data_IF_544592947674
#
_entry.id   IF_544592947674
#
_cell.length_a   1.000
_cell.length_b   1.000
_cell.length_c   1.000
_cell.angle_alpha   90.00
_cell.angle_beta   90.00
_cell.angle_gamma   90.00
#
_symmetry.space_group_name_H-M   'P 1'
#
loop_
_entity.id
_entity.type
_entity.pdbx_description
1 polymer ?
#
# COMPACT_ATOMS: atom_id res chain seq x y z
N UNK A 1 -1.51 -3.82 -8.93
CA UNK A 1 -1.69 -3.66 -7.85
C UNK A 1 -0.99 -2.20 -7.63
N UNK A 2 -1.64 -1.36 -7.42
CA UNK A 2 -1.48 -0.03 -6.41
C UNK A 2 -0.93 0.36 -5.18
N UNK A 3 0.14 1.02 -5.06
CA UNK A 3 0.74 1.49 -3.58
C UNK A 3 -0.12 2.67 -3.62
N UNK A 4 -0.48 2.87 -1.83
CA UNK A 4 -1.20 4.13 -1.52
C UNK A 4 -0.05 4.73 -0.71
N UNK A 5 0.76 5.62 -0.60
CA UNK A 5 1.86 6.09 -0.29
C UNK A 5 1.51 7.72 0.47
N UNK A 6 1.98 8.00 1.65
CA UNK A 6 1.72 9.56 2.28
C UNK A 6 1.99 10.60 1.15
N UNK A 7 1.66 11.87 1.16
CA UNK A 7 2.24 12.68 -0.18
C UNK A 7 4.00 12.71 0.44
N UNK A 8 4.26 13.17 1.67
CA UNK A 8 5.82 13.60 2.11
C UNK A 8 6.54 12.42 2.25
N UNK A 9 6.16 11.05 1.83
CA UNK A 9 6.77 9.79 1.63
C UNK A 9 7.79 9.94 0.73
N UNK A 10 9.25 9.46 0.70
CA UNK A 10 10.51 9.58 -0.10
C UNK A 10 10.50 8.29 -1.40
N UNK A 11 9.09 7.42 -1.16
CA UNK A 11 9.03 6.74 -2.67
C UNK A 11 8.11 7.28 -3.29
N UNK A 12 7.40 8.17 -2.95
CA UNK A 12 6.16 8.93 -3.57
C UNK A 12 7.29 9.78 -5.04
N UNK A 13 8.40 10.24 -4.85
CA UNK A 13 9.72 10.51 -6.03
C UNK A 13 9.44 9.46 -7.20
N UNK A 14 9.45 8.37 -6.47
CA UNK A 14 9.72 6.92 -7.88
C UNK A 14 7.87 7.18 -8.21
N UNK A 15 8.66 6.54 -9.58
CA UNK A 15 7.66 6.55 -10.72
C UNK A 15 6.76 5.42 -10.53
N UNK A 16 7.74 4.59 -9.87
CA UNK A 16 7.26 2.99 -9.43
C UNK A 16 7.84 2.48 -8.12
N UNK A 17 6.83 1.85 -7.26
CA UNK A 17 7.72 1.42 -5.75
C UNK A 17 7.91 0.04 -5.97
N UNK A 18 9.28 -0.54 -5.80
CA UNK A 18 9.96 -1.55 -5.56
C UNK A 18 8.56 -2.34 -4.75
N UNK A 19 8.32 -3.42 -4.83
CA UNK A 19 7.85 -4.67 -3.50
C UNK A 19 9.14 -4.63 -2.86
N UNK A 20 10.34 -5.07 -2.84
CA UNK A 20 11.03 -5.12 -1.89
C UNK A 20 11.65 -4.14 -1.01
N UNK A 21 11.26 -3.00 -1.25
CA UNK A 21 11.12 -1.31 -0.09
C UNK A 21 10.30 -0.99 0.09
N UNK A 22 9.16 -1.20 -0.54
CA UNK A 22 7.78 -1.19 0.21
C UNK A 22 7.54 -2.23 1.18
N UNK A 23 7.95 -3.46 1.07
CA UNK A 23 7.80 -4.56 2.36
C UNK A 23 9.06 -3.92 3.70
N UNK A 24 9.97 -3.09 3.54
CA UNK A 24 10.89 -2.85 4.63
C UNK A 24 10.05 -1.36 5.58
N UNK A 25 9.00 -0.74 4.67
CA UNK A 25 8.45 -0.01 5.07
C UNK A 25 7.20 -0.53 6.34
N UNK A 26 6.44 0.48 7.11
CA UNK A 26 5.64 0.23 8.06
C UNK A 26 4.33 -0.20 6.86
N UNK A 27 3.82 -1.59 6.65
CA UNK A 27 2.60 -1.64 6.09
C UNK A 27 1.16 -1.73 6.96
N UNK A 28 -0.03 -1.44 6.30
CA UNK A 28 -1.09 -1.32 6.80
C UNK A 28 -1.71 -2.18 5.68
N UNK A 29 -2.04 -3.72 6.29
CA UNK A 29 -2.52 -4.69 5.81
C UNK A 29 -3.97 -4.54 6.05
N UNK A 30 -5.08 -4.75 4.75
CA UNK A 30 -6.13 -4.36 4.83
C UNK A 30 -6.54 -5.85 4.59
N UNK A 31 -7.53 -6.13 5.40
CA UNK A 31 -8.31 -7.52 6.10
C UNK A 31 -9.71 -7.63 5.15
N UNK A 32 -9.68 -7.78 4.22
CA UNK A 32 -11.00 -8.46 3.43
C UNK A 32 -11.15 -9.67 3.18
N UNK A 33 -11.26 -10.34 4.62
CA UNK A 33 -11.84 -11.43 4.39
C UNK A 33 -10.61 -12.54 4.80
N UNK A 34 -10.77 -13.75 3.88
CA UNK A 34 -9.87 -14.96 3.80
C UNK A 34 -8.63 -14.80 2.70
N UNK A 35 -9.12 -13.95 1.72
CA UNK A 35 -7.85 -13.46 0.69
C UNK A 35 -6.66 -12.43 0.76
N UNK A 36 -5.21 -12.53 1.45
CA UNK A 36 -4.45 -11.36 1.68
C UNK A 36 -3.81 -11.12 0.32
N UNK A 37 -4.04 -10.30 -0.85
CA UNK A 37 -3.87 -10.51 -1.99
C UNK A 37 -2.25 -10.12 -2.06
N UNK A 38 -1.90 -8.82 -1.18
CA UNK A 38 -1.02 -7.77 -1.21
C UNK A 38 0.07 -8.86 -0.34
N UNK A 39 -0.58 -9.52 0.80
CA UNK A 39 0.39 -10.81 1.16
C UNK A 39 1.21 -11.98 0.46
N UNK A 40 -0.08 -12.13 -0.71
CA UNK A 40 0.57 -13.53 -1.74
C UNK A 40 1.66 -12.50 -2.93
N UNK A 41 1.77 -11.26 -3.29
CA UNK A 41 2.41 -11.07 -4.25
C UNK A 41 3.94 -10.67 -3.79
N UNK A 42 3.68 -10.19 -1.84
CA UNK A 42 5.11 -10.17 -1.32
C UNK A 42 6.00 -11.84 -1.30
N UNK A 43 4.83 -12.75 -1.02
CA UNK A 43 5.28 -14.13 -0.95
C UNK A 43 6.09 -14.57 -2.38
N UNK A 44 4.99 -14.46 -3.06
CA UNK A 44 5.32 -14.63 -4.50
C UNK A 44 6.58 -14.10 -5.00
N UNK A 45 7.44 -13.07 -4.52
CA UNK A 45 8.71 -12.51 -4.06
C UNK A 45 9.87 -13.09 -3.40
N UNK A 46 9.33 -13.89 -2.57
CA UNK A 46 10.04 -14.15 -1.25
C UNK A 46 10.74 -12.76 -0.04
N UNK A 47 9.56 -12.10 0.45
CA UNK A 47 9.58 -10.85 0.87
C UNK A 47 8.37 -11.08 1.93
N UNK A 48 9.01 -11.10 2.72
CA UNK A 48 7.34 -10.45 3.89
C UNK A 48 7.44 -8.94 4.15
N UNK A 49 6.45 -8.21 4.03
CA UNK A 49 5.89 -7.13 4.62
C UNK A 49 6.15 -6.89 6.08
N UNK A 50 6.10 -5.59 6.69
CA UNK A 50 6.80 -5.39 7.60
C UNK A 50 4.90 -4.95 8.43
N UNK A 51 4.17 -5.52 8.55
CA UNK A 51 2.31 -5.28 9.19
C UNK A 51 2.91 -4.56 10.11
N UNK A 52 2.42 -3.44 10.67
CA UNK A 52 2.30 -2.51 11.91
C UNK A 52 0.49 -2.46 11.83
N UNK A 53 -0.17 -2.52 11.44
CA UNK A 53 -1.80 -2.38 11.60
C UNK A 53 -2.43 -3.20 10.55
N UNK A 54 -3.71 -3.97 10.80
CA UNK A 54 -5.02 -4.62 9.79
C UNK A 54 -5.69 -3.83 10.63
N UNK A 55 -6.41 -3.35 9.09
CA UNK A 55 -7.78 -3.03 8.97
C UNK A 55 -8.79 -3.22 8.07
N UNK A 56 -10.19 -3.40 8.87
CA UNK A 56 -10.92 -4.05 7.86
C UNK A 56 -12.06 -3.22 7.04
N UNK A 57 -11.55 -1.60 7.82
CA UNK A 57 -12.30 -0.76 7.47
C UNK A 57 -11.59 0.35 6.23
N UNK A 58 -11.98 0.62 5.00
CA UNK A 58 -11.19 1.10 3.95
C UNK A 58 -11.36 2.74 3.66
N UNK A 59 -12.47 3.08 5.04
CA UNK A 59 -12.08 4.97 5.13
C UNK A 59 -11.34 5.13 6.34
N UNK A 60 -11.33 3.97 7.25
CA UNK A 60 -9.86 4.01 8.31
C UNK A 60 -8.37 3.76 7.76
N UNK A 61 -8.08 3.35 6.60
CA UNK A 61 -7.09 2.77 6.15
C UNK A 61 -6.01 3.90 5.32
N UNK A 62 -7.35 4.56 4.56
CA UNK A 62 -7.11 6.20 3.90
C UNK A 62 -6.24 7.19 5.11
N UNK A 63 -7.70 7.47 6.05
CA UNK A 63 -6.72 8.03 7.09
C UNK A 63 -5.60 8.05 7.52
N UNK A 64 -5.49 6.68 8.03
CA UNK A 64 -4.00 6.38 8.52
C UNK A 64 -2.75 6.37 7.61
N UNK A 65 -3.14 6.57 5.97
CA UNK A 65 -2.26 6.52 4.79
C UNK A 65 -2.04 7.98 5.27
N UNK A 66 -2.76 8.74 4.99
CA UNK A 66 -2.50 10.41 5.19
C UNK A 66 -1.76 11.03 6.33
N UNK A 67 -1.96 10.23 7.68
CA UNK A 67 -1.84 10.82 8.51
C UNK A 67 0.15 10.18 8.54
N UNK A 68 0.56 9.37 7.86
CA UNK A 68 1.67 8.64 7.92
C UNK A 68 1.81 7.35 8.38
N UNK A 69 0.65 6.84 8.69
CA UNK A 69 0.99 5.41 9.70
C UNK A 69 1.73 4.59 8.91
N UNK A 70 1.82 4.44 7.18
CA UNK A 70 2.14 3.14 6.91
C UNK A 70 1.39 2.92 5.37
N UNK A 71 1.65 2.36 4.78
CA UNK A 71 1.51 1.87 3.32
C UNK A 71 0.27 1.18 2.91
N UNK A 72 0.02 1.20 2.17
CA UNK A 72 -1.29 0.31 1.86
C UNK A 72 -0.96 -0.23 -0.03
N UNK A 73 -1.26 -1.73 -0.03
CA UNK A 73 -1.29 -2.14 -1.39
C UNK A 73 -3.11 -2.34 -1.78
N UNK A 74 -3.52 -1.31 -2.97
CA UNK A 74 -4.93 -2.12 -2.94
C UNK A 74 -4.88 -2.44 -4.49
N UNK A 75 -5.54 -3.59 -4.86
CA UNK A 75 -5.83 -3.88 -6.35
C UNK A 75 -6.64 -3.34 -7.13
N UNK A 76 -7.86 -3.02 -6.65
CA UNK A 76 -8.99 -2.22 -7.17
C UNK A 76 -8.49 -1.33 -7.48
N UNK A 77 -8.92 -0.58 -8.59
CA UNK A 77 -9.33 1.01 -9.00
C UNK A 77 -9.87 1.63 -7.83
N UNK A 78 -9.42 1.87 -7.09
CA UNK A 78 -10.78 2.99 -6.07
C UNK A 78 -10.56 4.09 -6.66
N UNK A 79 -12.05 4.18 -6.82
CA UNK A 79 -12.39 5.71 -8.21
C UNK A 79 -11.97 6.61 -6.77
N UNK A 80 -12.18 6.66 -5.49
CA UNK A 80 -12.21 7.60 -3.90
C UNK A 80 -11.15 7.34 -4.22
N UNK A 81 -9.74 6.83 -4.13
CA UNK A 81 -8.14 6.94 -3.85
C UNK A 81 -7.85 8.05 -5.11
N UNK A 82 -8.40 7.74 -6.70
CA UNK A 82 -8.01 8.84 -7.32
C UNK A 82 -7.94 10.28 -7.15
N UNK A 83 -9.34 10.14 -6.46
CA UNK A 83 -9.45 11.96 -6.17
C UNK A 83 -9.35 12.06 -5.01
N UNK A 84 -8.54 11.25 -3.85
CA UNK A 84 -7.95 12.23 -3.01
C UNK A 84 -6.50 12.11 -2.82
N UNK A 85 -6.10 10.85 -3.86
CA UNK A 85 -4.99 10.97 -3.55
C UNK A 85 -3.98 10.39 -5.02
N UNK A 86 -4.86 11.42 -5.91
CA UNK A 86 -3.82 11.78 -7.33
C UNK A 86 -2.47 11.39 -7.27
N UNK A 87 -1.75 12.21 -6.60
CA UNK A 87 -0.14 12.04 -6.21
C UNK A 87 0.20 11.10 -5.65
N UNK A 88 -0.49 9.83 -4.68
CA UNK A 88 -0.27 9.47 -3.46
C UNK A 88 -0.46 7.78 -4.21
N UNK A 89 -0.72 7.38 -5.47
CA UNK A 89 -0.99 6.43 -5.93
C UNK A 89 0.17 5.73 -6.90
N UNK A 90 0.93 4.99 -6.36
CA UNK A 90 2.05 4.76 -7.44
C UNK A 90 1.69 2.93 -7.86
N UNK A 91 2.44 2.89 -9.08
CA UNK A 91 2.65 1.70 -9.47
C UNK A 91 3.43 0.49 -8.80
N UNK A 92 3.23 -0.61 -8.94
CA UNK A 92 3.93 -1.48 -8.29
C UNK A 92 5.08 -2.30 -9.08
N UNK A 93 5.94 -2.21 -9.43
CA UNK A 93 6.88 -3.45 -9.80
C UNK A 93 7.41 -4.62 -9.21
N UNK A 94 7.00 -5.86 -9.58
CA UNK A 94 7.59 -7.09 -9.18
C UNK A 94 9.27 -6.99 -10.07
N UNK A 95 9.81 -6.07 -9.33
CA UNK A 95 11.08 -6.55 -9.94
C UNK A 95 12.11 -7.68 -8.55
#
# INVERSE_FOLDING_TARGET
>A
MLAVLPAEHPLSELETVPLKLQAKEPFILLEEGHYYEPLKAFRSLGVTPNVKYTIHDDYAIMTMVEVGLGLVCKMSECPTARDIFANQCKFLQAG
#
